data_IF_985857346042
#
_entry.id   IF_985857346042
#
_cell.length_a   1.000
_cell.length_b   1.000
_cell.length_c   1.000
_cell.angle_alpha   90.00
_cell.angle_beta   90.00
_cell.angle_gamma   90.00
#
_symmetry.space_group_name_H-M   'P 1'
#
loop_
_entity.id
_entity.type
_entity.pdbx_description
1 polymer ?
#
# COMPACT_ATOMS: atom_id res chain seq x y z
N UNK A 1 28.95 20.24 -6.69
CA UNK A 1 28.81 18.78 -5.81
C UNK A 1 27.31 18.18 -6.23
N UNK A 2 26.10 18.94 -6.80
CA UNK A 2 24.83 18.56 -6.71
C UNK A 2 24.76 17.59 -7.88
N UNK A 3 25.01 17.38 -9.12
CA UNK A 3 25.19 16.66 -10.47
C UNK A 3 25.24 15.52 -10.28
N UNK A 4 26.21 14.83 -9.12
CA UNK A 4 26.81 13.73 -8.92
C UNK A 4 26.08 13.11 -8.28
N UNK A 5 25.65 12.92 -7.02
CA UNK A 5 24.64 12.98 -6.14
C UNK A 5 23.15 12.32 -7.35
N UNK A 6 22.84 13.25 -7.69
CA UNK A 6 21.31 13.05 -8.57
C UNK A 6 21.46 12.20 -9.28
N UNK A 7 22.45 11.92 -10.16
CA UNK A 7 22.80 10.72 -10.98
C UNK A 7 22.97 9.69 -10.01
N UNK A 8 23.93 9.37 -9.48
CA UNK A 8 23.61 8.50 -8.49
C UNK A 8 22.37 7.98 -7.84
N UNK A 9 21.61 8.83 -7.35
CA UNK A 9 20.24 8.76 -7.03
C UNK A 9 19.32 8.49 -8.27
N UNK A 10 19.09 8.64 -9.09
CA UNK A 10 18.57 8.31 -10.77
C UNK A 10 18.69 6.56 -10.54
N UNK A 11 20.10 6.69 -10.59
CA UNK A 11 20.70 5.31 -10.92
C UNK A 11 20.03 3.83 -10.19
N UNK A 12 20.15 4.39 -8.85
CA UNK A 12 19.58 3.61 -7.83
C UNK A 12 18.28 3.54 -7.74
N UNK A 13 17.55 4.35 -7.92
CA UNK A 13 15.98 4.65 -7.64
C UNK A 13 15.06 3.41 -9.16
N UNK A 14 16.13 4.06 -10.32
CA UNK A 14 16.08 2.10 -11.30
C UNK A 14 16.53 1.19 -10.97
N UNK A 15 17.41 1.16 -10.10
CA UNK A 15 17.46 -0.45 -9.68
C UNK A 15 16.71 -1.26 -8.96
N UNK A 16 16.05 -0.14 -8.08
CA UNK A 16 15.30 -0.50 -6.62
C UNK A 16 13.96 -0.54 -7.49
N UNK A 17 13.52 -0.03 -8.36
CA UNK A 17 12.19 -0.47 -9.10
C UNK A 17 11.91 -1.25 -9.95
N UNK A 18 13.07 -1.75 -10.49
CA UNK A 18 13.02 -3.11 -11.31
C UNK A 18 12.32 -4.46 -10.91
N UNK A 19 11.34 -4.95 -11.50
CA UNK A 19 10.94 -6.15 -10.70
C UNK A 19 11.39 -7.17 -10.86
N UNK A 20 11.17 -8.01 -10.05
CA UNK A 20 11.75 -9.44 -9.66
C UNK A 20 11.50 -10.73 -10.18
N UNK A 21 11.95 -11.47 -10.85
CA UNK A 21 10.99 -12.82 -12.57
C UNK A 21 10.49 -13.50 -10.98
N UNK A 22 10.68 -14.00 -10.31
CA UNK A 22 9.86 -15.14 -9.03
C UNK A 22 8.65 -14.96 -8.45
N UNK A 23 8.08 -13.50 -8.90
CA UNK A 23 6.94 -13.20 -8.25
C UNK A 23 5.90 -13.94 -8.71
N UNK A 24 5.37 -15.05 -8.29
CA UNK A 24 3.80 -15.53 -8.49
C UNK A 24 2.95 -15.08 -8.14
N UNK A 25 2.63 -13.63 -8.13
CA UNK A 25 1.38 -12.68 -7.64
C UNK A 25 0.06 -13.40 -8.09
N UNK A 26 -0.63 -14.11 -7.69
CA UNK A 26 -2.21 -14.41 -8.29
C UNK A 26 -2.48 -12.92 -7.52
N UNK A 27 -3.73 -12.07 -8.64
CA UNK A 27 -4.71 -11.39 -8.40
C UNK A 27 -5.76 -11.84 -7.65
N UNK A 28 -6.24 -11.68 -6.29
CA UNK A 28 -6.97 -12.47 -5.46
C UNK A 28 -8.39 -11.67 -5.96
N UNK A 29 -8.36 -10.82 -7.02
CA UNK A 29 -9.23 -9.43 -6.87
C UNK A 29 -9.80 -9.22 -8.08
N UNK A 30 -10.16 -9.85 -8.68
CA UNK A 30 -10.40 -8.74 -10.11
C UNK A 30 -10.22 -7.61 -10.47
N UNK A 31 -10.06 -6.33 -11.64
CA UNK A 31 -10.06 -5.14 -11.83
C UNK A 31 -11.42 -4.96 -11.17
N UNK A 32 -12.63 -5.55 -11.93
CA UNK A 32 -14.34 -4.63 -12.24
C UNK A 32 -14.39 -5.13 -10.93
N UNK A 33 -14.51 -6.32 -9.95
CA UNK A 33 -14.87 -6.22 -8.92
C UNK A 33 -14.05 -5.40 -7.34
N UNK A 34 -12.31 -4.85 -8.02
CA UNK A 34 -12.05 -3.93 -7.14
C UNK A 34 -12.51 -2.53 -7.59
N UNK A 35 -12.53 -2.15 -8.38
CA UNK A 35 -13.48 -0.88 -9.34
C UNK A 35 -14.36 -0.89 -8.43
N UNK A 36 -15.31 -1.67 -8.49
CA UNK A 36 -16.91 -1.82 -7.56
C UNK A 36 -16.62 -1.39 -6.51
N UNK A 37 -15.56 -2.16 -5.69
CA UNK A 37 -15.99 -2.27 -4.23
C UNK A 37 -14.81 -0.94 -3.75
N UNK A 38 -14.29 0.13 -4.44
CA UNK A 38 -13.57 1.07 -4.19
C UNK A 38 -14.62 1.92 -3.79
N UNK A 39 -14.08 2.70 -2.46
CA UNK A 39 -14.69 4.23 -2.37
C UNK A 39 -13.71 5.59 -2.05
N UNK A 40 -13.82 6.84 -2.19
CA UNK A 40 -12.67 7.90 -1.90
C UNK A 40 -12.38 7.79 -0.47
N UNK A 41 -11.01 7.71 -0.40
CA UNK A 41 -10.39 7.55 1.07
C UNK A 41 -9.97 6.47 1.40
N UNK A 42 -9.88 5.24 0.51
CA UNK A 42 -9.23 3.58 0.83
C UNK A 42 -8.74 3.68 0.46
N UNK A 43 -7.44 2.80 1.39
CA UNK A 43 -5.70 2.85 1.01
C UNK A 43 -6.10 1.59 0.22
N UNK A 44 -5.15 1.19 -0.50
CA UNK A 44 -5.27 0.04 -1.52
C UNK A 44 -3.59 -0.41 -1.35
N UNK A 45 -3.44 -0.89 -0.45
CA UNK A 45 -2.35 -2.05 -0.24
C UNK A 45 -1.88 -2.89 -1.59
N UNK A 46 -0.92 -3.25 -1.39
CA UNK A 46 -0.52 -3.81 -2.65
C UNK A 46 0.68 -4.39 -2.29
N UNK A 47 0.60 -6.05 -2.57
CA UNK A 47 1.74 -6.53 -2.67
C UNK A 47 2.73 -6.11 -4.26
N UNK A 48 3.93 -5.41 -3.82
CA UNK A 48 4.77 -5.33 -4.89
C UNK A 48 5.59 -5.85 -5.43
N UNK A 49 6.27 -6.41 -6.51
CA UNK A 49 7.15 -7.49 -6.92
C UNK A 49 8.56 -6.43 -7.53
N UNK A 50 8.80 -5.14 -7.07
CA UNK A 50 10.15 -4.73 -7.19
C UNK A 50 11.01 -5.28 -6.28
N UNK A 51 12.51 -5.06 -6.66
CA UNK A 51 13.84 -5.12 -5.57
C UNK A 51 13.22 -4.24 -4.04
N UNK A 52 12.86 -3.22 -4.02
CA UNK A 52 12.27 -2.58 -3.10
C UNK A 52 11.14 -3.42 -2.09
N UNK A 53 10.11 -3.53 -2.91
CA UNK A 53 9.24 -4.41 -2.27
C UNK A 53 9.69 -5.39 -1.70
N UNK A 54 10.68 -6.21 -1.89
CA UNK A 54 11.70 -7.55 -1.23
C UNK A 54 11.70 -7.03 0.37
N UNK A 55 12.85 -5.86 0.16
CA UNK A 55 12.94 -5.59 1.32
C UNK A 55 12.13 -4.66 2.57
N UNK A 56 11.09 -3.71 2.06
CA UNK A 56 9.91 -3.76 2.62
C UNK A 56 9.35 -4.73 3.36
N UNK A 57 9.06 -5.67 2.48
CA UNK A 57 8.52 -7.32 2.90
C UNK A 57 9.15 -8.06 4.26
N UNK A 58 10.29 -7.98 3.78
CA UNK A 58 11.82 -8.61 5.20
C UNK A 58 11.81 -7.52 6.45
N UNK A 59 11.81 -6.36 6.62
CA UNK A 59 11.77 -5.30 7.68
C UNK A 59 10.21 -5.29 8.27
N UNK A 60 9.47 -5.43 7.46
CA UNK A 60 7.76 -4.94 8.20
C UNK A 60 7.15 -6.37 8.15
N UNK A 61 7.65 -7.28 8.21
CA UNK A 61 7.47 -8.89 8.78
C UNK A 61 6.03 -9.36 7.74
N UNK A 62 5.83 -8.51 6.60
CA UNK A 62 4.30 -7.95 5.86
C UNK A 62 4.58 -8.59 4.83
N UNK A 63 3.49 -8.98 4.15
CA UNK A 63 3.15 -9.01 2.35
C UNK A 63 2.90 -8.05 1.47
N UNK A 64 2.47 -6.93 2.73
CA UNK A 64 2.11 -5.38 2.07
C UNK A 64 3.56 -4.52 2.02
N UNK A 65 3.73 -4.22 0.66
CA UNK A 65 5.20 -3.26 0.37
C UNK A 65 4.96 -1.55 -0.18
N UNK A 66 3.37 -1.63 -0.67
CA UNK A 66 3.48 -0.53 -1.03
C UNK A 66 1.95 -0.80 -0.88
N UNK A 67 1.59 0.63 -0.98
CA UNK A 67 0.28 2.07 -1.05
C UNK A 67 -0.13 2.26 -1.88
N UNK A 68 -1.50 2.48 -1.91
CA UNK A 68 -1.87 3.85 -2.88
C UNK A 68 -3.22 4.16 -2.56
N UNK A 69 -3.55 5.46 -2.40
CA UNK A 69 -5.06 5.93 -2.01
C UNK A 69 -5.94 6.00 -3.08
N UNK A 70 -6.84 5.33 -2.99
CA UNK A 70 -8.40 5.84 -3.91
C UNK A 70 -9.01 7.27 -4.14
N UNK A 71 -9.04 7.87 -4.91
CA UNK A 71 -8.90 9.41 -5.27
C UNK A 71 -10.33 9.23 -5.86
N UNK A 72 -10.70 7.99 -6.38
CA UNK A 72 -12.10 8.40 -7.62
C UNK A 72 -11.59 8.96 -8.82
N UNK A 73 -12.98 9.26 -9.39
CA UNK A 73 -12.70 9.83 -10.68
C UNK A 73 -12.93 11.21 -10.48
N UNK A 74 -12.10 11.95 -9.29
CA UNK A 74 -11.79 13.53 -9.37
C UNK A 74 -11.04 14.37 -10.38
N UNK A 75 -10.26 13.47 -11.25
CA UNK A 75 -8.79 13.98 -11.77
C UNK A 75 -9.54 13.84 -13.01
N UNK A 76 -9.21 15.46 -13.83
CA UNK A 76 -9.83 15.37 -15.12
C UNK A 76 -9.08 14.39 -16.47
N UNK A 77 -9.61 14.09 -17.15
CA UNK A 77 -8.99 12.94 -18.11
C UNK A 77 -8.43 13.31 -19.11
N UNK A 78 -7.06 13.27 -19.41
CA UNK A 78 -5.99 13.68 -20.11
C UNK A 78 -6.70 13.67 -22.50
N UNK A 79 -7.38 12.28 -22.22
CA UNK A 79 -8.02 12.09 -23.35
C UNK A 79 -9.28 11.01 -23.09
N UNK A 80 -9.85 10.83 -23.60
CA UNK A 80 -11.14 9.85 -24.11
C UNK A 80 -10.70 8.66 -23.80
N UNK A 81 -9.32 8.00 -24.84
CA UNK A 81 -9.09 6.49 -24.17
C UNK A 81 -8.02 6.84 -23.26
N UNK A 82 -7.81 7.08 -22.68
CA UNK A 82 -7.17 7.01 -21.53
C UNK A 82 -8.10 6.05 -20.25
N UNK A 83 -7.13 5.43 -19.88
CA UNK A 83 -7.91 4.50 -18.38
C UNK A 83 -7.67 5.95 -17.31
N UNK A 84 -9.29 6.13 -16.07
CA UNK A 84 -9.21 6.82 -15.68
C UNK A 84 -7.84 6.74 -14.65
N UNK A 85 -7.55 7.97 -14.05
CA UNK A 85 -6.81 7.76 -12.90
C UNK A 85 -6.97 8.37 -11.34
N UNK A 86 -7.59 6.81 -10.85
CA UNK A 86 -8.57 7.09 -9.54
C UNK A 86 -7.28 6.52 -8.32
N UNK A 87 -6.00 6.83 -8.55
CA UNK A 87 -5.32 6.22 -7.55
C UNK A 87 -3.68 6.89 -7.66
N UNK A 88 -3.52 7.85 -6.20
CA UNK A 88 -2.44 8.58 -6.21
C UNK A 88 -1.57 7.69 -5.29
N UNK A 89 -0.12 7.80 -5.47
CA UNK A 89 0.69 7.19 -4.76
C UNK A 89 2.24 7.93 -5.13
N UNK A 90 3.01 7.97 -4.51
CA UNK A 90 4.46 7.87 -4.36
C UNK A 90 5.59 6.86 -4.78
N UNK A 91 6.05 7.06 -5.89
CA UNK A 91 6.56 6.49 -6.56
C UNK A 91 8.02 7.04 -6.36
N UNK A 92 9.61 6.04 -6.54
CA UNK A 92 10.39 6.55 -6.38
C UNK A 92 11.41 7.14 -7.47
N UNK A 93 10.94 7.22 -8.78
CA UNK A 93 11.65 7.51 -9.90
C UNK A 93 10.73 8.98 -10.25
N UNK A 94 9.11 8.46 -10.51
CA UNK A 94 7.87 9.90 -10.84
C UNK A 94 7.90 10.59 -9.68
N UNK A 95 7.98 10.67 -8.26
CA UNK A 95 7.36 11.31 -7.06
C UNK A 95 6.05 11.29 -6.93
N UNK A 96 5.68 12.05 -6.20
CA UNK A 96 3.62 12.00 -6.18
C UNK A 96 3.55 11.67 -7.38
N UNK A 97 2.26 10.55 -8.05
CA UNK A 97 1.57 10.53 -9.61
C UNK A 97 0.00 9.64 -9.13
N UNK A 98 -0.48 10.42 -10.41
CA UNK A 98 -1.60 9.47 -10.30
C UNK A 98 -1.80 8.22 -11.23
N UNK A 99 -1.97 7.25 -11.24
CA UNK A 99 -2.35 5.83 -12.00
C UNK A 99 -3.43 5.17 -11.35
N UNK A 100 -3.76 4.53 -13.22
CA UNK A 100 -5.52 3.60 -13.38
C UNK A 100 -5.05 2.26 -12.11
N UNK A 101 -6.13 2.11 -11.93
CA UNK A 101 -6.27 0.64 -11.24
C UNK A 101 -5.62 -0.72 -12.14
N UNK A 102 -5.48 -0.61 -13.46
CA UNK A 102 -4.90 -1.00 -14.21
C UNK A 102 -3.80 -1.00 -13.57
N UNK A 103 -2.95 -0.51 -13.75
CA UNK A 103 -1.50 -1.14 -12.81
C UNK A 103 -1.24 -1.71 -12.04
N UNK A 104 -2.28 -2.16 -11.33
CA UNK A 104 -2.24 -3.46 -10.20
C UNK A 104 -3.10 -4.54 -10.27
N UNK A 105 -3.26 -4.68 -11.68
CA UNK A 105 -4.56 -5.73 -12.23
C UNK A 105 -4.18 -7.07 -11.57
N UNK A 106 -2.46 -7.21 -11.92
CA UNK A 106 -2.22 -8.60 -11.79
C UNK A 106 -1.32 -8.76 -10.61
N UNK A 107 -1.50 -7.76 -9.61
CA UNK A 107 -0.77 -7.80 -8.38
C UNK A 107 -1.96 -8.38 -7.17
N UNK A 108 -1.39 -8.93 -5.93
CA UNK A 108 -2.36 -9.52 -5.09
C UNK A 108 -2.46 -7.83 -4.05
N UNK A 109 -3.97 -7.36 -4.27
CA UNK A 109 -4.16 -6.08 -3.27
C UNK A 109 -5.41 -6.28 -2.29
N UNK A 110 -5.23 -5.34 -1.30
CA UNK A 110 -6.42 -5.62 -0.27
C UNK A 110 -6.55 -4.05 0.01
N UNK A 111 -8.02 -3.88 0.43
CA UNK A 111 -8.58 -2.90 0.59
C UNK A 111 -8.60 -2.32 2.02
N UNK A 112 -7.99 -1.28 2.32
CA UNK A 112 -8.04 -0.69 3.86
C UNK A 112 -9.13 0.22 4.17
N UNK A 113 -10.38 0.32 4.45
CA UNK A 113 -11.43 1.32 4.23
C UNK A 113 -11.37 2.35 5.51
N UNK A 114 -11.36 3.65 5.86
CA UNK A 114 -11.35 4.20 7.25
C UNK A 114 -12.97 4.10 7.45
N UNK A 115 -12.73 3.36 8.89
CA UNK A 115 -14.14 3.79 9.81
C UNK A 115 -14.28 5.10 10.11
N UNK A 116 -15.82 5.59 10.28
CA UNK A 116 -15.87 6.84 10.55
C UNK A 116 -15.40 7.77 10.25
N UNK A 117 -15.03 7.90 9.04
CA UNK A 117 -14.76 9.41 8.42
C UNK A 117 -15.41 10.11 7.89
N UNK A 118 -15.74 11.20 8.30
CA UNK A 118 -16.53 11.92 7.54
C UNK A 118 -16.54 12.23 6.08
N UNK A 119 -17.25 12.48 5.35
CA UNK A 119 -17.58 12.77 3.85
C UNK A 119 -16.83 14.23 3.57
N UNK A 120 -16.63 15.27 4.70
CA UNK A 120 -15.94 16.25 4.72
C UNK A 120 -14.48 15.92 4.30
N UNK A 121 -14.55 15.39 5.45
CA UNK A 121 -12.55 14.69 6.18
C UNK A 121 -12.13 14.06 4.82
N UNK A 122 -12.90 12.95 4.39
CA UNK A 122 -11.96 12.29 3.27
C UNK A 122 -11.85 13.18 1.92
N UNK A 123 -13.09 14.13 1.99
CA UNK A 123 -12.40 15.34 0.97
C UNK A 123 -11.25 15.77 1.15
N UNK A 124 -10.86 16.32 2.08
CA UNK A 124 -9.89 17.13 2.90
C UNK A 124 -8.38 15.92 2.42
N UNK A 125 -8.77 14.75 3.16
CA UNK A 125 -7.05 13.43 2.80
C UNK A 125 -7.72 13.38 0.88
N UNK A 126 -8.30 13.66 0.54
CA UNK A 126 -8.15 13.03 -0.82
C UNK A 126 -7.67 14.33 -1.94
N UNK A 127 -8.33 15.75 -1.18
CA UNK A 127 -7.40 16.84 -1.78
C UNK A 127 -5.76 17.20 -1.36
N UNK A 128 -5.79 16.72 -0.31
CA UNK A 128 -4.46 16.46 0.55
C UNK A 128 -3.24 15.71 -0.28
N UNK A 129 -3.67 14.46 -1.10
CA UNK A 129 -2.80 13.95 -1.93
C UNK A 129 -2.84 14.46 -3.54
N UNK A 130 -3.74 14.65 -3.65
CA UNK A 130 -4.25 15.54 -5.05
C UNK A 130 -3.12 16.48 -5.40
N UNK A 131 -3.11 17.42 -3.97
CA UNK A 131 -2.07 18.41 -4.05
C UNK A 131 -0.61 18.51 -3.94
N UNK A 132 -0.39 17.29 -3.81
CA UNK A 132 0.93 16.71 -3.67
C UNK A 132 1.51 16.04 -5.27
N UNK A 133 0.64 15.90 -6.08
CA UNK A 133 0.99 15.08 -7.39
C UNK A 133 2.25 16.22 -7.87
N UNK A 134 3.19 15.32 -8.65
CA UNK A 134 4.45 15.95 -8.90
C UNK A 134 5.48 16.26 -7.81
N UNK A 135 5.27 15.94 -6.76
CA UNK A 135 6.08 16.42 -5.65
C UNK A 135 7.62 14.82 -5.38
N UNK A 136 8.63 15.23 -5.29
CA UNK A 136 9.76 14.42 -5.19
C UNK A 136 10.31 14.13 -4.01
N UNK A 137 10.21 12.77 -3.12
CA UNK A 137 11.03 12.69 -1.79
C UNK A 137 12.46 12.56 -2.12
N UNK A 138 13.13 12.89 -1.09
CA UNK A 138 14.66 12.58 -1.02
C UNK A 138 14.89 11.81 -0.66
N UNK A 139 15.96 10.76 -1.33
CA UNK A 139 15.95 9.21 -1.77
C UNK A 139 17.26 8.86 -0.30
N UNK A 140 17.79 10.09 0.09
CA UNK A 140 18.78 9.56 1.32
C UNK A 140 18.32 8.44 1.78
N UNK A 141 17.10 8.22 2.61
CA UNK A 141 16.82 7.12 3.33
C UNK A 141 16.50 6.07 2.80
N UNK A 142 16.24 5.88 1.00
CA UNK A 142 16.09 4.86 0.91
C UNK A 142 17.51 4.02 0.24
N UNK A 143 18.53 4.96 0.59
CA UNK A 143 20.09 4.06 0.20
C UNK A 143 20.04 3.33 1.23
N UNK A 144 19.40 3.75 2.69
CA UNK A 144 19.71 2.67 3.62
C UNK A 144 18.85 1.19 3.53
N UNK A 145 17.63 1.43 2.72
CA UNK A 145 17.45 -0.07 2.58
C UNK A 145 17.37 -0.76 1.48
N UNK A 146 18.69 -0.14 0.66
CA UNK A 146 19.27 -1.31 -0.45
C UNK A 146 20.46 -2.44 0.14
N UNK A 147 21.03 -2.55 2.05
CA UNK A 147 21.28 -3.09 2.42
C UNK A 147 20.31 -4.49 3.15
N UNK A 148 18.78 -4.15 2.87
CA UNK A 148 18.21 -5.16 3.42
C UNK A 148 17.47 -5.96 2.13
N UNK A 149 18.19 -5.32 0.73
CA UNK A 149 18.31 -6.55 -0.27
C UNK A 149 19.00 -7.55 -0.21
N UNK A 150 19.76 -7.76 0.60
CA UNK A 150 21.12 -9.02 0.93
C UNK A 150 20.26 -10.37 0.66
N UNK A 151 19.36 -10.83 0.78
CA UNK A 151 19.24 -11.96 -0.08
C UNK A 151 19.00 -12.47 -1.39
N UNK A 152 18.62 -10.90 -2.04
CA UNK A 152 19.09 -11.38 -3.69
C UNK A 152 20.28 -10.42 -4.11
N UNK A 153 21.14 -9.57 -3.23
CA UNK A 153 22.65 -9.37 -3.62
C UNK A 153 23.52 -10.93 -3.58
N UNK A 154 24.61 -10.95 -4.89
CA UNK A 154 25.24 -11.75 -4.85
C UNK A 154 26.69 -11.24 -3.51
N UNK A 155 26.25 -11.00 -2.06
CA UNK A 155 27.45 -10.58 -1.11
C UNK A 155 27.29 -12.04 -0.58
N UNK A 156 29.31 -12.13 -0.48
CA UNK A 156 29.52 -13.31 0.73
C UNK A 156 28.83 -13.42 2.14
N UNK A 157 28.18 -14.26 2.27
CA UNK A 157 27.67 -14.59 3.64
C UNK A 157 28.60 -14.08 4.97
N UNK A 158 29.62 -13.92 4.99
CA UNK A 158 30.79 -13.30 6.00
C UNK A 158 30.27 -11.41 5.72
N UNK A 159 30.24 -11.20 4.92
CA UNK A 159 29.90 -9.83 4.89
C UNK A 159 28.53 -9.18 5.26
N UNK A 160 27.57 -10.22 4.86
CA UNK A 160 26.48 -9.89 5.31
C UNK A 160 26.05 -8.97 6.59
N UNK A 161 26.37 -9.56 7.90
CA UNK A 161 26.46 -9.42 9.03
C UNK A 161 26.74 -8.00 9.25
N UNK A 162 28.09 -7.68 8.90
CA UNK A 162 28.96 -6.75 8.75
C UNK A 162 27.76 -5.35 8.36
N UNK A 163 27.08 -5.38 6.88
CA UNK A 163 26.21 -4.73 6.06
C UNK A 163 24.88 -4.54 6.74
N UNK A 164 24.68 -5.39 7.92
CA UNK A 164 23.18 -5.08 8.83
C UNK A 164 23.52 -4.07 9.76
N UNK A 165 24.81 -4.31 10.29
CA UNK A 165 25.06 -3.65 11.49
C UNK A 165 25.63 -2.05 11.59
N UNK A 166 26.02 -1.80 10.21
CA UNK A 166 26.54 -0.68 9.23
C UNK A 166 25.37 0.41 9.27
N UNK A 167 24.54 0.44 10.25
CA UNK A 167 23.14 1.95 9.88
C UNK A 167 21.88 2.11 10.95
N UNK A 168 22.56 3.66 11.62
CA UNK A 168 21.85 4.15 13.00
C UNK A 168 20.57 4.65 12.69
N UNK A 169 19.70 4.52 11.32
CA UNK A 169 18.42 5.29 10.80
C UNK A 169 17.44 4.62 10.92
N UNK A 170 16.03 4.66 10.93
CA UNK A 170 15.21 3.86 11.12
C UNK A 170 14.49 3.72 9.66
N UNK A 171 15.05 2.55 8.82
CA UNK A 171 14.62 2.48 7.18
C UNK A 171 13.82 1.96 7.03
N UNK A 172 12.33 1.86 7.54
CA UNK A 172 11.30 1.56 7.30
C UNK A 172 10.34 2.48 7.02
N UNK A 173 10.99 3.60 6.44
CA UNK A 173 10.39 4.85 5.72
C UNK A 173 10.03 4.32 4.65
N UNK A 174 8.88 4.12 4.37
CA UNK A 174 8.05 3.82 3.26
C UNK A 174 7.60 4.95 2.83
N UNK A 175 8.14 5.58 1.52
CA UNK A 175 7.12 6.91 0.58
C UNK A 175 5.75 7.09 0.55
N UNK A 176 5.29 6.03 0.20
CA UNK A 176 3.71 5.89 -0.04
C UNK A 176 2.99 5.72 1.39
N UNK A 177 3.49 4.82 2.15
CA UNK A 177 2.49 5.30 3.31
C UNK A 177 3.10 6.72 4.27
N UNK A 178 4.08 6.61 3.85
CA UNK A 178 3.58 8.49 4.56
C UNK A 178 3.49 9.15 3.82
N UNK A 179 3.16 9.48 2.62
CA UNK A 179 2.15 10.64 2.24
C UNK A 179 0.74 10.48 2.57
N UNK A 180 0.16 8.61 2.69
CA UNK A 180 -0.67 8.77 2.79
C UNK A 180 -1.04 9.12 4.38
N UNK A 181 -0.93 8.17 5.46
CA UNK A 181 -0.46 8.88 7.03
C UNK A 181 -0.31 10.54 6.83
N UNK A 182 0.17 11.56 6.37
CA UNK A 182 0.13 12.64 6.62
C UNK A 182 -0.96 13.26 6.02
N UNK A 183 -1.58 12.71 4.88
CA UNK A 183 -3.10 12.83 4.47
C UNK A 183 -3.70 12.92 6.07
N UNK A 184 -4.16 11.46 6.84
CA UNK A 184 -5.04 10.91 7.20
C UNK A 184 -4.55 11.88 8.56
N UNK A 185 -3.51 12.31 9.07
CA UNK A 185 -3.11 12.80 9.99
C UNK A 185 -3.49 14.59 9.59
N UNK A 186 -3.68 15.23 8.47
CA UNK A 186 -4.04 16.58 7.85
C UNK A 186 -5.35 16.54 8.92
N UNK A 187 -6.46 15.57 8.90
CA UNK A 187 -7.55 15.51 9.59
C UNK A 187 -7.72 14.90 10.95
N UNK A 188 -6.45 14.46 11.42
CA UNK A 188 -6.31 13.69 12.70
C UNK A 188 -6.79 12.47 12.91
N UNK A 189 -7.47 11.72 11.77
CA UNK A 189 -7.94 10.09 11.73
C UNK A 189 -6.20 9.57 12.31
N UNK A 190 -6.97 8.12 13.45
CA UNK A 190 -5.80 7.34 13.75
C UNK A 190 -5.73 6.67 12.78
N UNK A 191 -4.03 6.09 12.00
CA UNK A 191 -3.84 5.17 11.70
C UNK A 191 -3.68 3.92 13.00
N UNK A 192 -1.93 4.07 13.25
CA UNK A 192 -2.27 3.49 14.64
C UNK A 192 -1.16 4.13 15.84
N UNK A 193 -2.37 4.33 16.40
CA UNK A 193 -2.15 5.62 17.76
C UNK A 193 -1.16 4.76 18.64
N UNK A 194 -0.60 5.70 19.38
CA UNK A 194 0.34 5.50 20.53
C UNK A 194 -0.76 5.11 21.68
N UNK A 195 -1.09 4.52 22.54
CA UNK A 195 -2.49 4.57 23.58
C UNK A 195 -1.47 4.67 24.62
N UNK A 196 -1.76 5.75 25.25
CA UNK A 196 -0.91 6.19 26.62
C UNK A 196 -2.50 5.91 27.77
N UNK A 197 -2.54 5.04 28.51
CA UNK A 197 -3.34 5.28 29.50
C UNK A 197 -2.69 5.82 31.00
N UNK A 198 -3.41 6.93 31.19
CA UNK A 198 -3.32 7.80 32.37
C UNK A 198 -4.52 7.63 33.40
N UNK A 199 -4.16 8.06 34.16
CA UNK A 199 -5.32 7.94 35.99
C UNK A 199 -6.02 9.24 35.23
N UNK A 200 -7.23 8.80 35.56
CA UNK A 200 -8.20 9.96 35.26
C UNK A 200 -8.58 10.58 36.87
N UNK A 201 -8.22 11.76 36.73
CA UNK A 201 -8.50 12.97 37.89
C UNK A 201 -9.70 13.42 38.26
N UNK A 202 -10.82 12.12 37.77
CA UNK A 202 -12.54 12.70 38.88
C UNK A 202 -12.11 11.92 39.85
N UNK A 203 -12.70 12.41 40.79
CA UNK A 203 -12.64 12.10 42.18
C UNK A 203 -13.74 11.33 42.66
N UNK A 204 -14.80 10.88 41.90
CA UNK A 204 -15.51 10.15 41.97
C UNK A 204 -15.83 8.53 41.12
N UNK A 205 -14.45 8.82 40.43
CA UNK A 205 -13.96 7.12 39.64
C UNK A 205 -12.74 6.94 39.77
N UNK A 206 -11.93 7.03 40.66
CA UNK A 206 -10.36 6.95 41.04
C UNK A 206 -9.70 5.32 40.10
N UNK A 207 -10.77 4.52 40.09
CA UNK A 207 -10.40 3.22 39.06
C UNK A 207 -10.91 3.47 37.41
N UNK A 208 -10.72 4.42 37.42
CA UNK A 208 -11.06 4.79 35.45
C UNK A 208 -9.53 5.16 35.28
N UNK A 209 -9.37 4.48 33.87
CA UNK A 209 -8.55 5.15 33.13
C UNK A 209 -8.74 5.85 31.41
N UNK A 210 -8.08 7.05 31.59
CA UNK A 210 -8.09 8.25 30.35
C UNK A 210 -7.60 7.41 29.02
N UNK A 211 -7.91 6.96 28.07
CA UNK A 211 -6.69 6.69 26.75
C UNK A 211 -6.62 7.76 25.95
N UNK A 212 -5.01 8.38 26.06
CA UNK A 212 -4.89 9.51 25.36
C UNK A 212 -3.75 8.57 23.90
N UNK A 213 -4.94 9.40 22.98
CA UNK A 213 -4.29 8.76 21.14
C UNK A 213 -3.44 9.47 20.98
N UNK A 214 -2.03 9.09 20.92
CA UNK A 214 -0.68 10.32 20.12
C UNK A 214 -0.56 9.98 18.83
N UNK A 215 -0.61 10.36 17.70
CA UNK A 215 -0.03 10.42 16.73
C UNK A 215 1.51 9.70 16.29
N UNK A 216 1.73 8.74 15.71
CA UNK A 216 3.20 8.54 15.66
C UNK A 216 3.43 9.39 14.32
N UNK A 217 4.65 9.87 14.46
CA UNK A 217 5.76 10.68 13.47
C UNK A 217 4.96 10.12 12.18
N UNK A 218 4.53 10.28 10.99
CA UNK A 218 4.36 9.96 9.82
C UNK A 218 5.30 9.13 9.11
N UNK A 219 6.54 9.23 9.49
CA UNK A 219 7.73 8.43 8.54
C UNK A 219 7.55 7.59 9.27
N UNK A 220 7.11 6.79 10.00
CA UNK A 220 7.15 5.28 10.80
C UNK A 220 6.06 4.32 10.28
N UNK A 221 5.45 4.79 10.03
CA UNK A 221 4.45 3.94 9.01
C UNK A 221 4.38 3.16 8.05
N UNK A 222 4.40 2.24 7.70
CA UNK A 222 4.43 1.21 6.93
C UNK A 222 3.03 0.79 6.05
N UNK A 223 2.73 0.02 4.73
CA UNK A 223 1.68 -0.27 4.46
C UNK A 223 1.14 -0.98 5.21
N UNK A 224 1.55 -2.09 6.28
CA UNK A 224 1.13 -2.95 7.14
C UNK A 224 0.10 -2.45 8.08
N UNK A 225 0.57 -1.18 8.85
CA UNK A 225 0.13 -0.45 9.59
C UNK A 225 -1.54 -0.32 9.57
N UNK A 226 -1.87 0.28 8.25
CA UNK A 226 -3.51 0.31 7.36
C UNK A 226 -3.85 -1.25 7.66
N UNK A 227 -3.75 -1.84 7.63
CA UNK A 227 -3.56 -3.88 7.75
C UNK A 227 -4.09 -4.17 8.94
N UNK A 228 -3.36 -3.77 10.00
CA UNK A 228 -3.50 -4.70 10.99
C UNK A 228 -4.52 -3.21 12.60
N UNK A 229 -4.08 -1.66 11.48
CA UNK A 229 -4.94 -0.71 12.43
C UNK A 229 -6.93 -0.94 12.77
N UNK A 230 -7.13 -1.09 14.05
CA UNK A 230 -8.58 -1.64 14.08
C UNK A 230 -9.29 -0.39 13.84
N UNK A 231 -8.77 0.88 13.16
CA UNK A 231 -9.52 1.86 13.13
C UNK A 231 -10.07 1.77 11.18
N UNK A 232 -9.65 0.80 10.40
CA UNK A 232 -9.43 0.44 9.12
C UNK A 232 -10.45 -0.99 9.29
N UNK A 233 -11.63 -1.08 8.12
CA UNK A 233 -12.24 -1.90 7.76
C UNK A 233 -11.31 -3.04 6.55
N UNK A 234 -11.08 -4.40 6.44
CA UNK A 234 -10.70 -4.90 5.27
C UNK A 234 -11.56 -5.48 4.62
N UNK A 235 -12.14 -4.60 3.38
CA UNK A 235 -12.97 -5.06 2.65
C UNK A 235 -12.44 -6.01 1.64
N UNK A 236 -13.44 -7.48 1.52
CA UNK A 236 -13.36 -8.37 0.89
C UNK A 236 -14.14 -8.45 -0.34
N UNK A 237 -13.87 -8.16 -1.69
CA UNK A 237 -15.43 -8.00 -2.49
C UNK A 237 -15.96 -8.67 -2.90
N UNK A 238 -14.90 -10.22 -2.61
CA UNK A 238 -15.47 -11.53 -3.10
C UNK A 238 -16.87 -12.02 -1.92
N UNK A 239 -16.20 -11.53 -0.48
CA UNK A 239 -17.04 -12.03 0.40
C UNK A 239 -18.76 -11.46 0.41
N UNK A 240 -18.40 -9.90 0.40
CA UNK A 240 -19.86 -8.87 0.43
C UNK A 240 -20.44 -9.58 -0.82
N UNK A 241 -19.94 -10.04 -1.72
CA UNK A 241 -20.50 -10.04 -2.62
C UNK A 241 -21.57 -11.56 -2.50
N UNK A 242 -21.75 -12.00 -1.21
CA UNK A 242 -22.88 -13.31 -0.80
C UNK A 242 -21.99 -14.69 -0.78
N UNK A 243 -20.70 -14.46 -1.18
CA UNK A 243 -19.82 -15.56 -0.69
C UNK A 243 -20.13 -17.13 -0.02
N UNK A 244 -21.04 -18.24 -0.63
CA UNK A 244 -21.24 -19.54 -1.03
C UNK A 244 -19.87 -20.66 -0.56
N UNK A 245 -19.04 -20.86 0.32
CA UNK A 245 -17.95 -21.90 0.09
C UNK A 245 -18.22 -23.32 -0.60
N UNK A 246 -19.98 -23.60 -0.18
CA UNK A 246 -20.63 -25.23 -1.00
C UNK A 246 -20.94 -24.62 -2.36
N UNK A 247 -20.74 -23.54 -2.83
CA UNK A 247 -20.65 -23.87 -4.47
C UNK A 247 -20.00 -23.68 -4.98
N UNK A 248 -18.45 -24.08 -4.26
CA UNK A 248 -17.04 -23.91 -5.06
C UNK A 248 -17.18 -25.09 -5.89
N UNK A 249 -16.41 -25.22 -7.17
CA UNK A 249 -15.90 -26.08 -8.01
C UNK A 249 -14.75 -26.55 -7.45
N UNK A 250 -14.86 -27.88 -6.62
CA UNK A 250 -13.75 -28.53 -6.43
C UNK A 250 -13.07 -29.59 -7.51
N UNK A 251 -12.34 -29.44 -8.03
CA UNK A 251 -12.16 -30.77 -8.89
C UNK A 251 -11.83 -31.95 -8.15
N UNK A 252 -12.92 -32.78 -8.33
CA UNK A 252 -12.43 -34.01 -7.61
C UNK A 252 -11.84 -34.87 -8.00
N UNK A 253 -10.82 -34.77 -9.07
CA UNK A 253 -9.94 -36.01 -9.93
C UNK A 253 -8.82 -34.90 -10.30
N UNK A 254 -7.68 -35.51 -9.90
CA UNK A 254 -6.26 -35.13 -11.17
C UNK A 254 -6.40 -36.01 -12.37
N UNK A 255 -7.32 -35.50 -13.32
CA UNK A 255 -7.25 -35.63 -14.72
C UNK A 255 -6.97 -34.68 -15.56
N UNK A 256 -5.93 -34.82 -16.37
CA UNK A 256 -5.37 -34.08 -17.67
C UNK A 256 -5.82 -32.81 -17.51
N UNK A 257 -5.12 -31.22 -17.36
CA UNK A 257 -5.66 -30.02 -17.77
C UNK A 257 -6.02 -29.79 -19.01
N UNK A 258 -5.23 -30.96 -19.70
CA UNK A 258 -6.06 -30.31 -21.10
C UNK A 258 -7.62 -30.50 -21.51
N UNK A 259 -8.11 -28.92 -21.96
CA UNK A 259 -9.06 -28.49 -22.46
C UNK A 259 -10.65 -28.42 -21.19
N UNK A 260 -10.24 -27.20 -20.46
CA UNK A 260 -11.32 -26.58 -20.00
C UNK A 260 -11.66 -25.82 -21.08
N UNK A 261 -12.93 -26.03 -22.02
CA UNK A 261 -13.84 -25.12 -22.76
C UNK A 261 -13.91 -23.78 -22.10
N UNK A 262 -13.33 -22.63 -23.21
CA UNK A 262 -14.14 -21.07 -22.02
C UNK A 262 -15.11 -20.82 -22.49
N UNK A 263 -16.51 -20.81 -21.43
CA UNK A 263 -17.54 -20.45 -21.41
C UNK A 263 -17.63 -19.09 -21.78
N UNK A 264 -18.31 -19.03 -22.89
CA UNK A 264 -18.64 -17.71 -23.10
C UNK A 264 -19.77 -17.20 -22.28
N UNK A 265 -20.02 -16.03 -21.94
CA UNK A 265 -20.88 -15.41 -20.83
C UNK A 265 -22.01 -14.83 -22.30
N UNK A 266 -22.60 -15.77 -22.57
CA UNK A 266 -24.29 -14.98 -23.62
C UNK A 266 -24.30 -13.90 -22.58
N UNK A 267 -24.33 -12.44 -23.18
CA UNK A 267 -25.18 -11.23 -22.91
C UNK A 267 -26.01 -11.46 -23.89
N UNK A 268 -27.50 -11.82 -23.37
CA UNK A 268 -28.73 -11.43 -23.57
C UNK A 268 -29.15 -10.60 -23.40
N UNK A 269 -29.23 -9.59 -24.83
CA UNK A 269 -29.61 -8.89 -25.44
C UNK A 269 -31.39 -8.61 -25.44
N UNK A 270 -32.02 -8.41 -24.23
CA UNK A 270 -33.44 -8.22 -24.84
C UNK A 270 -33.89 -6.81 -24.15
#
# INVERSE_FOLDING_TARGET
>A
MGQVTEFVGRGLARFLTKPVRQSTQVATISQEKLATALQPGDVLLVEGNTRISVAIKYLTQSTWSHAALYVGNVLPHSAPWQLPQVLIEADLKEGVRAISLAHYAQMHTRICRPVGLSDEDRKRVVDYVIARIGHHYDLKHIFDLVRYLLPTLPVPTRFRRRLLALGSGDPTRAICSTLIAQAFESVRYPILPEIQRTWSDNPMHADCYAEIYHIRHHSLYTPRDFDISPFFDIIKPAIENGFDYRSLPWSDTTHDLKKIPCKSTEINAD
#
